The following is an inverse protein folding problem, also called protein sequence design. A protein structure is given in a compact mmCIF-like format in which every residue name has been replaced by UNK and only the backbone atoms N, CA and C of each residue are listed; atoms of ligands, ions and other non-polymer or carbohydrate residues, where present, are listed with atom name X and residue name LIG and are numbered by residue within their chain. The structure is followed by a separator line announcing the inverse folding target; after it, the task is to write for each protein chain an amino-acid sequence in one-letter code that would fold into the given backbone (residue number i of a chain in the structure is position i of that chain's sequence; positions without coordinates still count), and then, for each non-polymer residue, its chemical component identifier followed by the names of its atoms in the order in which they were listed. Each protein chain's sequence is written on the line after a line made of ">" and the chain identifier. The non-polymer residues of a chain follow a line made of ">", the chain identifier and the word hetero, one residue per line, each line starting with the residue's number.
data_IF_720088684923
#
_entry.id   IF_720088684923
#
_cell.length_a   1.000
_cell.length_b   1.000
_cell.length_c   1.000
_cell.angle_alpha   90.00
_cell.angle_beta   90.00
_cell.angle_gamma   90.00
#
_symmetry.space_group_name_H-M   'P 1'
#
loop_
_entity.id
_entity.type
_entity.pdbx_description
1 polymer ?
#
# COMPACT_ATOMS: atom_id res chain seq x y z
N UNK A 1 -1.46 39.74 -38.62
CA UNK A 1 -0.74 38.46 -39.00
C UNK A 1 0.34 38.55 -37.42
N UNK A 2 0.34 37.55 -36.75
CA UNK A 2 1.17 37.14 -35.64
C UNK A 2 2.80 36.66 -36.14
N UNK A 3 3.71 37.90 -36.13
CA UNK A 3 4.90 37.01 -36.44
C UNK A 3 5.68 35.99 -36.16
N UNK A 4 6.16 35.43 -37.21
CA UNK A 4 6.62 33.64 -37.01
C UNK A 4 7.06 33.12 -35.92
N UNK A 5 8.35 34.13 -34.97
CA UNK A 5 9.03 33.98 -33.81
C UNK A 5 8.28 33.75 -33.06
N UNK A 6 6.91 34.52 -32.63
CA UNK A 6 6.13 34.66 -31.55
C UNK A 6 5.44 33.50 -31.59
N UNK A 7 4.89 32.55 -32.78
CA UNK A 7 4.60 30.96 -32.83
C UNK A 7 5.01 30.03 -32.53
N UNK A 8 6.63 29.92 -32.94
CA UNK A 8 7.47 29.00 -32.52
C UNK A 8 7.78 29.21 -31.14
N UNK A 9 7.83 30.11 -30.58
CA UNK A 9 7.91 30.25 -28.56
C UNK A 9 6.65 30.08 -28.38
N UNK A 10 5.35 30.44 -28.30
CA UNK A 10 4.10 29.63 -27.73
C UNK A 10 3.93 28.63 -27.98
N UNK A 11 4.39 27.47 -28.93
CA UNK A 11 4.56 26.03 -29.01
C UNK A 11 5.26 26.03 -28.03
N UNK A 12 6.88 25.88 -28.08
CA UNK A 12 8.06 25.90 -27.13
C UNK A 12 7.45 25.87 -26.01
N UNK A 13 6.80 26.80 -25.52
CA UNK A 13 6.01 27.04 -24.09
C UNK A 13 5.23 26.01 -23.71
N UNK A 14 3.84 25.72 -24.52
CA UNK A 14 3.13 24.58 -24.30
C UNK A 14 3.61 23.65 -24.16
N UNK A 15 4.60 22.92 -24.97
CA UNK A 15 4.89 21.56 -25.20
C UNK A 15 5.82 21.70 -23.61
N UNK A 16 6.56 22.58 -23.47
CA UNK A 16 7.67 22.73 -21.89
C UNK A 16 7.03 22.51 -21.25
N UNK A 17 5.31 23.27 -20.75
CA UNK A 17 4.20 23.18 -19.48
C UNK A 17 3.75 21.62 -19.47
N UNK A 18 3.43 21.32 -21.41
CA UNK A 18 2.89 19.63 -20.34
C UNK A 18 3.61 18.60 -20.48
N UNK A 19 4.63 18.90 -20.73
CA UNK A 19 5.71 18.31 -20.12
C UNK A 19 6.47 18.01 -18.23
N UNK A 20 6.60 19.30 -18.21
CA UNK A 20 6.78 19.59 -16.83
C UNK A 20 5.37 19.18 -15.92
N UNK A 21 4.59 19.39 -16.49
CA UNK A 21 2.98 18.93 -15.71
C UNK A 21 3.17 17.66 -15.44
N UNK A 22 3.36 16.70 -16.67
CA UNK A 22 3.07 15.09 -16.84
C UNK A 22 4.14 14.90 -15.11
N UNK A 23 5.45 15.46 -15.69
CA UNK A 23 6.83 15.29 -14.57
C UNK A 23 5.74 15.14 -13.06
N UNK A 24 5.28 16.41 -12.97
CA UNK A 24 5.27 16.54 -11.50
C UNK A 24 3.92 15.85 -11.24
N UNK A 25 3.17 15.67 -11.79
CA UNK A 25 2.08 14.41 -11.52
C UNK A 25 2.24 13.03 -11.49
N UNK A 26 3.54 12.51 -12.52
CA UNK A 26 4.00 11.09 -11.88
C UNK A 26 4.95 11.20 -11.01
N UNK A 27 5.81 12.51 -10.15
CA UNK A 27 6.31 12.93 -8.81
C UNK A 27 5.79 12.46 -7.97
N UNK A 28 4.25 12.80 -8.06
CA UNK A 28 3.14 13.09 -6.93
C UNK A 28 2.60 11.43 -6.79
N UNK A 29 2.60 10.48 -8.01
CA UNK A 29 1.89 9.58 -8.16
C UNK A 29 3.59 8.50 -7.44
N UNK A 30 4.46 8.91 -7.62
CA UNK A 30 5.54 8.31 -7.39
C UNK A 30 5.99 8.64 -4.96
N UNK A 31 5.67 9.46 -4.84
CA UNK A 31 5.97 10.15 -3.88
C UNK A 31 4.24 9.44 -2.53
N UNK A 32 3.32 9.20 -3.54
CA UNK A 32 1.86 8.62 -3.15
C UNK A 32 2.09 7.09 -3.04
N UNK A 33 2.70 6.29 -3.79
CA UNK A 33 2.92 5.16 -3.69
C UNK A 33 4.34 4.72 -2.56
N UNK A 34 5.21 5.66 -2.73
CA UNK A 34 6.24 5.71 -1.19
C UNK A 34 5.45 5.88 0.12
N UNK A 35 4.62 6.49 0.39
CA UNK A 35 3.93 6.78 1.31
C UNK A 35 2.57 5.41 1.74
N UNK A 36 2.35 4.96 1.14
CA UNK A 36 1.54 3.66 0.82
C UNK A 36 2.34 2.67 1.30
N UNK A 37 3.45 2.62 0.88
CA UNK A 37 4.73 1.23 0.83
C UNK A 37 5.11 1.40 2.69
N UNK A 38 5.73 2.45 2.86
CA UNK A 38 5.72 2.39 4.34
C UNK A 38 4.63 2.53 5.23
N UNK A 39 3.90 2.81 4.93
CA UNK A 39 2.25 2.37 5.84
C UNK A 39 2.16 0.95 5.45
N UNK A 40 2.62 0.35 4.67
CA UNK A 40 1.94 -1.38 4.59
C UNK A 40 3.30 -1.79 5.42
N UNK A 41 4.20 -1.56 5.14
CA UNK A 41 5.13 -2.04 6.13
C UNK A 41 5.00 -1.75 7.75
N UNK A 42 4.28 -0.88 8.12
CA UNK A 42 3.80 -0.69 9.27
C UNK A 42 3.11 -1.37 10.10
N UNK A 43 2.03 -1.72 8.88
CA UNK A 43 0.50 -2.71 9.21
C UNK A 43 1.23 -4.03 9.10
N UNK A 44 2.49 -4.40 8.72
CA UNK A 44 2.64 -5.89 8.74
C UNK A 44 3.29 -5.82 9.58
N UNK A 45 4.07 -4.92 10.61
CA UNK A 45 5.01 -4.82 11.80
C UNK A 45 3.82 -5.16 12.59
N UNK A 46 2.79 -4.23 12.83
CA UNK A 46 1.73 -4.18 13.62
C UNK A 46 0.74 -5.27 13.84
N UNK A 47 0.94 -5.87 12.70
CA UNK A 47 0.11 -7.32 12.56
C UNK A 47 0.93 -8.66 13.05
N UNK A 48 1.94 -8.77 13.02
CA UNK A 48 3.07 -9.45 13.72
C UNK A 48 3.41 -9.53 15.29
N UNK A 49 3.43 -8.17 15.39
CA UNK A 49 3.12 -7.55 17.27
C UNK A 49 1.99 -8.21 18.14
N UNK A 50 0.71 -7.87 17.26
CA UNK A 50 -0.25 -7.79 17.72
C UNK A 50 -0.86 -9.61 17.73
N UNK A 51 -0.15 -10.22 17.16
CA UNK A 51 -0.58 -11.61 16.94
C UNK A 51 0.82 -12.50 18.07
N UNK A 52 1.96 -11.70 18.37
CA UNK A 52 2.79 -12.43 19.50
C UNK A 52 2.50 -12.08 20.70
N UNK A 53 1.55 -10.38 20.78
CA UNK A 53 0.98 -10.52 22.01
C UNK A 53 0.10 -11.59 22.28
N UNK A 54 -0.99 -11.75 21.65
CA UNK A 54 -2.45 -12.42 21.69
C UNK A 54 -1.77 -14.14 22.28
N UNK A 55 -0.97 -14.32 21.38
CA UNK A 55 0.35 -15.68 22.07
C UNK A 55 0.49 -15.30 23.24
N UNK A 56 1.46 -14.80 23.57
CA UNK A 56 1.66 -14.19 25.26
C UNK A 56 0.81 -14.08 26.07
N UNK A 57 -0.10 -13.61 25.58
CA UNK A 57 -0.95 -13.65 26.52
C UNK A 57 -2.21 -14.38 27.02
N UNK A 58 -2.14 -15.16 25.74
CA UNK A 58 -2.77 -16.65 26.10
C UNK A 58 -1.81 -17.80 26.65
N UNK A 59 -0.80 -17.76 26.35
CA UNK A 59 0.40 -18.22 27.02
C UNK A 59 0.45 -18.15 28.82
N UNK A 60 0.21 -17.14 29.17
CA UNK A 60 0.05 -16.11 31.01
C UNK A 60 -1.18 -16.81 31.38
N UNK A 61 -1.90 -17.00 30.33
CA UNK A 61 -3.65 -17.07 30.32
C UNK A 61 -3.50 -18.62 31.10
N UNK A 62 -3.06 -19.47 30.02
CA UNK A 62 -2.54 -21.24 30.64
C UNK A 62 -1.70 -21.56 31.83
N UNK A 63 -0.64 -20.39 32.32
CA UNK A 63 -0.04 -20.74 33.17
C UNK A 63 -0.82 -20.25 34.26
N UNK A 64 -1.66 -19.48 34.18
CA UNK A 64 -2.51 -18.94 35.26
C UNK A 64 -3.37 -20.02 35.82
N UNK A 65 -4.34 -20.75 34.64
CA UNK A 65 -5.25 -21.52 34.80
C UNK A 65 -4.73 -22.83 35.32
N UNK A 66 -3.41 -23.14 35.15
CA UNK A 66 -2.56 -24.66 35.31
C UNK A 66 -2.26 -24.38 37.02
N UNK A 67 -1.69 -23.47 37.39
CA UNK A 67 -1.08 -22.92 38.15
C UNK A 67 -2.86 -22.95 39.26
N UNK A 68 -3.83 -22.44 39.22
CA UNK A 68 -4.96 -22.37 39.65
C UNK A 68 -5.67 -24.03 39.82
N UNK A 69 -5.46 -24.98 39.06
CA UNK A 69 -5.80 -26.29 39.57
C UNK A 69 -4.89 -26.73 40.14
N UNK A 70 -3.57 -26.88 39.78
CA UNK A 70 -2.66 -27.32 40.98
C UNK A 70 -2.53 -27.06 42.39
N UNK A 71 -2.92 -25.65 42.49
CA UNK A 71 -3.15 -25.36 43.73
C UNK A 71 -4.16 -25.60 44.51
N UNK A 72 -5.45 -26.30 43.69
CA UNK A 72 -6.58 -26.81 44.47
C UNK A 72 -6.21 -28.36 44.76
N UNK A 73 -5.22 -28.97 44.88
CA UNK A 73 -5.02 -30.37 45.19
C UNK A 73 -5.34 -30.88 43.97
N UNK A 74 -6.30 -30.57 42.44
CA UNK A 74 -6.34 -31.15 41.13
C UNK A 74 -5.46 -31.71 40.39
N UNK A 75 -5.30 -33.05 40.43
CA UNK A 75 -4.47 -33.58 39.44
C UNK A 75 -4.58 -33.07 38.09
N UNK A 76 -2.80 -31.72 37.54
CA UNK A 76 -3.08 -31.56 36.22
C UNK A 76 -3.06 -32.35 35.42
N UNK A 77 -3.02 -33.54 35.68
CA UNK A 77 -2.83 -34.53 34.67
C UNK A 77 -3.59 -35.46 34.12
N UNK A 78 -4.83 -35.11 34.43
CA UNK A 78 -6.42 -35.59 34.31
C UNK A 78 -6.24 -35.19 32.89
N UNK A 79 -6.63 -36.28 32.48
CA UNK A 79 -7.46 -36.18 30.66
C UNK A 79 -8.25 -34.85 30.58
N UNK A 80 -9.24 -34.97 31.34
CA UNK A 80 -10.02 -34.03 30.84
C UNK A 80 -9.59 -32.51 31.06
N UNK A 81 -8.61 -32.25 32.11
CA UNK A 81 -7.62 -31.03 32.28
C UNK A 81 -6.71 -30.53 31.23
N UNK A 82 -5.89 -31.53 30.62
CA UNK A 82 -5.06 -31.89 29.48
C UNK A 82 -5.91 -31.39 27.89
N UNK A 83 -7.39 -31.85 27.72
CA UNK A 83 -7.83 -31.71 26.86
C UNK A 83 -8.38 -29.83 26.68
N UNK A 84 -8.51 -30.15 27.92
CA UNK A 84 -9.38 -28.55 28.04
C UNK A 84 -7.98 -27.01 27.90
N UNK A 85 -6.75 -27.59 28.48
CA UNK A 85 -5.79 -26.55 27.86
C UNK A 85 -5.19 -26.40 26.50
N UNK A 86 -5.79 -27.74 26.00
CA UNK A 86 -5.30 -28.02 24.48
C UNK A 86 -6.32 -27.15 23.84
N UNK A 87 -7.35 -27.85 23.79
CA UNK A 87 -8.86 -26.59 23.02
C UNK A 87 -8.58 -25.23 23.11
N UNK A 88 -7.94 -24.80 24.52
CA UNK A 88 -7.89 -23.10 24.73
C UNK A 88 -6.52 -22.76 24.22
N UNK A 89 -5.57 -23.67 23.85
CA UNK A 89 -4.09 -23.59 23.40
C UNK A 89 -4.30 -23.23 21.87
N UNK A 90 -5.28 -24.46 21.35
CA UNK A 90 -5.69 -24.38 19.98
C UNK A 90 -6.47 -23.35 19.14
N UNK A 91 -7.62 -22.65 20.32
CA UNK A 91 -8.31 -21.16 20.27
C UNK A 91 -7.30 -20.18 19.93
N UNK A 92 -6.20 -20.09 20.93
CA UNK A 92 -5.43 -18.82 21.01
C UNK A 92 -4.46 -19.19 19.97
N UNK A 93 -4.33 -19.88 19.16
CA UNK A 93 -3.39 -19.93 17.72
C UNK A 93 -4.47 -19.32 17.01
N UNK A 94 -5.75 -19.83 16.80
CA UNK A 94 -6.54 -19.91 15.73
C UNK A 94 -7.01 -18.30 15.74
N UNK A 95 -7.01 -17.23 17.17
CA UNK A 95 -7.09 -15.70 17.15
C UNK A 95 -5.99 -15.11 16.61
N UNK A 96 -4.70 -15.75 17.30
CA UNK A 96 -3.36 -14.84 16.18
C UNK A 96 -3.44 -15.33 14.72
N UNK A 97 -3.89 -16.70 14.58
CA UNK A 97 -3.99 -16.33 13.14
C UNK A 97 -4.69 -15.21 12.30
N UNK A 98 -5.91 -15.54 13.03
CA UNK A 98 -7.20 -14.50 12.19
C UNK A 98 -6.46 -12.80 12.42
N UNK A 99 -5.73 -12.94 13.17
CA UNK A 99 -5.04 -11.09 13.33
C UNK A 99 -4.02 -11.33 12.09
N UNK A 100 -3.16 -12.30 11.77
CA UNK A 100 -2.36 -12.05 10.99
C UNK A 100 -2.91 -11.93 9.55
N UNK A 101 -3.94 -12.68 9.38
CA UNK A 101 -4.79 -12.71 7.80
C UNK A 101 -5.24 -11.44 7.76
N UNK A 102 -6.09 -10.63 8.76
CA UNK A 102 -6.28 -9.67 8.67
C UNK A 102 -5.40 -8.34 8.01
N UNK A 103 -4.44 -8.99 8.68
CA UNK A 103 -3.10 -7.41 8.64
C UNK A 103 -2.63 -7.87 6.92
N UNK A 104 -2.51 -9.39 6.64
CA UNK A 104 -2.07 -10.14 5.54
C UNK A 104 -2.81 -9.20 4.59
N UNK A 105 -4.78 -9.30 4.58
CA UNK A 105 -5.51 -9.09 3.61
C UNK A 105 -5.40 -7.71 3.17
N UNK A 106 -4.79 -6.56 4.23
CA UNK A 106 -4.16 -4.81 4.49
C UNK A 106 -3.40 -4.89 3.55
N UNK A 107 -2.49 -5.80 3.98
CA UNK A 107 -0.83 -5.36 3.04
C UNK A 107 -0.88 -5.84 1.72
N UNK A 108 -1.59 -6.52 1.32
CA UNK A 108 -2.69 -6.86 -0.25
C UNK A 108 -2.80 -5.96 -0.56
N UNK A 109 -3.55 -5.44 -0.06
CA UNK A 109 -4.58 -4.44 -1.11
C UNK A 109 -3.63 -3.17 -1.25
N UNK A 110 -2.88 -2.40 0.02
CA UNK A 110 -2.08 -1.60 0.18
C UNK A 110 -0.85 -1.82 -1.19
N UNK A 111 -0.55 -3.24 -1.07
CA UNK A 111 0.47 -3.36 -2.61
C UNK A 111 -0.26 -3.44 -3.41
N UNK A 112 -1.53 -3.98 -4.17
CA UNK A 112 -2.39 -3.35 -5.38
C UNK A 112 -2.30 -1.36 -5.51
N UNK A 113 -2.49 -0.80 -4.20
CA UNK A 113 -2.61 0.62 -4.18
C UNK A 113 -1.61 1.15 -4.79
N UNK A 114 -0.51 0.62 -3.94
CA UNK A 114 0.84 1.01 -4.66
C UNK A 114 0.83 1.27 -6.22
N UNK A 115 0.46 -0.14 -7.05
CA UNK A 115 0.59 -1.06 -8.43
C UNK A 115 -0.29 -0.30 -9.08
N UNK A 116 -1.03 0.69 -8.76
CA UNK A 116 -2.36 1.22 -8.97
C UNK A 116 -1.77 2.93 -9.09
N UNK A 117 -1.02 3.21 -8.06
CA UNK A 117 -0.32 4.79 -8.15
C UNK A 117 0.61 4.84 -9.27
N UNK A 118 1.13 3.50 -9.37
CA UNK A 118 2.11 3.61 -10.32
C UNK A 118 2.01 3.47 -11.59
N UNK A 119 0.89 2.55 -12.16
CA UNK A 119 0.71 3.52 -13.56
C UNK A 119 -0.49 4.36 -13.65
N UNK A 120 -1.38 4.80 -12.36
CA UNK A 120 -1.74 6.04 -13.04
C UNK A 120 -0.73 7.21 -13.14
N UNK A 121 0.52 7.54 -12.74
CA UNK A 121 1.59 7.71 -12.96
C UNK A 121 2.31 8.00 -14.29
N UNK A 122 2.73 6.56 -14.15
CA UNK A 122 2.96 6.52 -15.85
C UNK A 122 1.62 6.52 -17.03
N UNK A 123 0.64 6.80 -16.82
CA UNK A 123 -0.59 6.93 -17.48
C UNK A 123 -0.21 8.94 -18.10
N UNK A 124 -0.53 9.39 -16.64
CA UNK A 124 -0.81 10.83 -16.63
C UNK A 124 0.65 11.16 -17.51
N UNK A 125 2.25 10.51 -17.49
CA UNK A 125 3.34 11.02 -18.24
C UNK A 125 2.96 10.61 -19.61
N UNK A 126 2.32 9.44 -20.14
CA UNK A 126 2.33 8.97 -21.19
C UNK A 126 1.70 10.34 -21.89
N UNK A 127 0.19 10.22 -21.19
CA UNK A 127 -0.84 11.55 -21.71
C UNK A 127 -0.48 12.92 -22.08
N UNK A 128 0.33 13.08 -21.03
CA UNK A 128 1.31 14.63 -21.23
C UNK A 128 2.26 14.47 -22.43
N UNK A 129 3.35 13.32 -22.63
CA UNK A 129 3.64 13.52 -23.88
C UNK A 129 3.37 13.46 -25.00
N UNK A 130 2.25 12.71 -24.86
CA UNK A 130 0.94 12.64 -26.27
C UNK A 130 0.52 14.28 -26.78
N UNK A 131 0.29 15.19 -25.61
CA UNK A 131 -0.59 16.47 -25.72
C UNK A 131 0.60 17.21 -26.07
N UNK A 132 1.53 17.27 -25.62
CA UNK A 132 3.26 17.85 -26.26
C UNK A 132 3.19 17.65 -27.83
N UNK A 133 3.32 16.16 -28.08
CA UNK A 133 3.80 16.03 -29.81
C UNK A 133 2.10 16.18 -30.05
N UNK A 134 0.86 16.42 -30.10
CA UNK A 134 -0.12 16.79 -30.80
C UNK A 134 0.17 18.38 -30.61
N UNK A 135 0.43 19.18 -29.83
CA UNK A 135 0.33 20.46 -30.11
C UNK A 135 1.78 21.21 -30.73
N UNK A 136 2.96 20.44 -31.03
CA UNK A 136 3.72 20.62 -31.78
C UNK A 136 3.00 19.88 -33.42
N UNK A 137 2.33 19.13 -33.76
CA UNK A 137 1.37 18.84 -35.10
C UNK A 137 0.50 19.95 -35.09
N UNK A 138 0.00 20.61 -34.44
CA UNK A 138 -0.59 21.50 -34.77
C UNK A 138 -0.34 23.08 -34.68
N UNK A 139 0.59 23.01 -34.10
CA UNK A 139 1.54 24.05 -34.49
C UNK A 139 1.82 24.08 -35.48
N UNK A 140 2.74 23.17 -35.78
CA UNK A 140 3.31 23.29 -37.38
C UNK A 140 2.57 23.49 -38.85
N UNK A 141 1.01 22.92 -38.74
CA UNK A 141 0.11 22.96 -39.60
C UNK A 141 -0.54 24.30 -39.81
N UNK A 142 -0.56 24.81 -38.61
CA UNK A 142 -1.00 26.22 -38.35
C UNK A 142 0.21 27.34 -39.00
N UNK A 143 1.38 26.54 -39.33
CA UNK A 143 2.46 27.57 -39.58
C UNK A 143 2.40 27.34 -41.67
N UNK A 144 2.18 26.07 -41.93
CA UNK A 144 1.96 25.36 -43.00
C UNK A 144 0.95 26.36 -44.01
N UNK A 145 -0.39 26.65 -42.77
CA UNK A 145 -1.85 27.18 -43.82
C UNK A 145 -1.43 28.85 -43.99
N UNK A 146 -0.29 29.66 -43.14
CA UNK A 146 0.18 30.92 -42.83
C UNK A 146 0.79 31.37 -44.61
N UNK A 147 1.64 30.17 -45.14
CA UNK A 147 2.49 29.93 -45.46
C UNK A 147 2.35 29.24 -47.21
#
# INVERSE_FOLDING_TARGET
>A
MIPLPLMILSMALQTFSAISEAKAQRQTHNVQAQSIDRERQREEQIGKLKASQEREKNKRMLATQANLMGGRGGDVGTASNLLLVGDVAEQAELNARLIEQGYEHKVVQMGDEIRLAGMRGENAYRSGLMKAGTALLKGSMKIADQY
#
